data_IF_545067574800
#
_entry.id   IF_545067574800
#
_cell.length_a   1.000
_cell.length_b   1.000
_cell.length_c   1.000
_cell.angle_alpha   90.00
_cell.angle_beta   90.00
_cell.angle_gamma   90.00
#
_symmetry.space_group_name_H-M   'P 1'
#
loop_
_entity.id
_entity.type
_entity.pdbx_description
1 polymer ?
#
# COMPACT_ATOMS: atom_id res chain seq x y z
N UNK A 1 5.69 -11.52 5.61
CA UNK A 1 5.51 -11.93 7.16
C UNK A 1 6.82 -10.97 7.99
N UNK A 2 6.60 -9.90 8.85
CA UNK A 2 7.45 -8.95 9.46
C UNK A 2 7.23 -7.82 9.64
N UNK A 3 6.13 -7.26 9.23
CA UNK A 3 5.78 -5.93 9.32
C UNK A 3 4.91 -5.61 10.99
N UNK A 4 3.81 -6.26 11.30
CA UNK A 4 3.22 -6.90 12.67
C UNK A 4 4.22 -7.40 13.49
N UNK A 5 5.78 -8.39 13.56
CA UNK A 5 5.80 -9.03 13.77
C UNK A 5 7.07 -7.96 14.88
N UNK A 6 7.27 -6.87 14.02
CA UNK A 6 8.42 -5.86 14.99
C UNK A 6 7.95 -4.73 15.43
N UNK A 7 6.54 -4.46 14.92
CA UNK A 7 5.56 -3.62 15.67
C UNK A 7 5.00 -3.97 17.08
N UNK A 8 4.59 -5.60 17.19
CA UNK A 8 4.21 -6.42 18.45
C UNK A 8 4.53 -6.46 19.06
N UNK A 9 6.26 -7.25 18.58
CA UNK A 9 7.24 -7.62 19.43
C UNK A 9 7.08 -8.99 19.62
N UNK A 10 6.30 -9.80 18.20
CA UNK A 10 6.95 -11.39 18.53
C UNK A 10 7.70 -11.95 17.96
N UNK A 11 7.87 -13.13 18.17
CA UNK A 11 9.44 -13.86 18.46
C UNK A 11 8.87 -14.75 16.91
N UNK A 12 10.17 -14.99 15.74
CA UNK A 12 9.53 -15.72 14.96
C UNK A 12 9.20 -17.27 15.03
N UNK A 13 9.56 -17.65 16.57
CA UNK A 13 9.16 -18.84 17.15
C UNK A 13 7.51 -18.59 17.14
N UNK A 14 7.53 -17.72 17.64
CA UNK A 14 5.27 -17.46 18.26
C UNK A 14 4.73 -17.41 16.87
N UNK A 15 5.45 -16.88 15.67
CA UNK A 15 4.97 -16.98 14.51
C UNK A 15 4.64 -18.01 13.86
N UNK A 16 5.44 -18.94 13.89
CA UNK A 16 5.53 -20.14 13.22
C UNK A 16 4.43 -20.91 13.94
N UNK A 17 4.56 -20.79 15.42
CA UNK A 17 3.57 -21.86 16.23
C UNK A 17 2.17 -21.07 16.25
N UNK A 18 1.85 -19.97 15.55
CA UNK A 18 0.66 -19.39 15.30
C UNK A 18 -0.17 -19.45 14.01
N UNK A 19 1.48 -19.83 13.20
CA UNK A 19 0.94 -20.31 11.67
C UNK A 19 0.50 -21.93 11.44
N UNK A 20 1.49 -22.44 12.31
CA UNK A 20 1.53 -23.96 11.77
C UNK A 20 0.18 -24.69 12.81
N UNK A 21 0.34 -24.18 14.25
CA UNK A 21 -0.60 -25.06 14.87
C UNK A 21 -2.35 -24.61 15.17
N UNK A 22 -1.24 -22.84 14.89
CA UNK A 22 -3.04 -22.19 15.53
C UNK A 22 -3.78 -22.36 14.45
N UNK A 23 -3.03 -21.99 13.33
CA UNK A 23 -3.40 -21.83 12.07
C UNK A 23 -3.78 -20.59 11.26
N UNK A 24 -3.22 -19.78 12.13
CA UNK A 24 -3.27 -18.20 11.74
C UNK A 24 -3.26 -17.70 10.46
N UNK A 25 -3.80 -16.87 9.56
CA UNK A 25 -3.22 -16.11 8.41
C UNK A 25 -3.65 -14.75 8.49
N UNK A 26 -3.47 -14.02 7.73
CA UNK A 26 -3.44 -12.80 7.04
C UNK A 26 -5.38 -13.09 6.11
N UNK A 27 -6.13 -12.40 7.53
CA UNK A 27 -7.25 -12.01 7.00
C UNK A 27 -8.11 -13.02 7.01
N UNK A 28 -7.47 -13.79 8.06
CA UNK A 28 -8.85 -14.78 9.19
C UNK A 28 -9.14 -13.98 10.28
N UNK A 29 -9.67 -14.65 11.24
CA UNK A 29 -10.80 -14.11 12.02
C UNK A 29 -10.05 -13.53 13.42
N UNK A 30 -8.79 -14.29 13.91
CA UNK A 30 -8.12 -14.64 15.04
C UNK A 30 -7.54 -13.05 15.49
N UNK A 31 -7.87 -12.31 15.77
CA UNK A 31 -7.00 -10.98 16.07
C UNK A 31 -6.45 -11.10 17.41
N UNK A 32 -6.59 -12.51 18.35
CA UNK A 32 -5.80 -12.02 19.72
C UNK A 32 -5.22 -13.45 19.66
N UNK A 33 -3.98 -13.84 20.30
CA UNK A 33 -3.71 -15.12 20.35
C UNK A 33 -2.71 -14.71 22.20
N UNK A 34 -3.35 -15.36 22.79
CA UNK A 34 -2.14 -15.68 24.34
C UNK A 34 -2.67 -14.28 24.99
N UNK A 35 -4.15 -13.64 24.62
CA UNK A 35 -4.04 -12.18 24.75
C UNK A 35 -3.37 -10.74 24.08
N UNK A 36 -2.27 -11.67 23.18
CA UNK A 36 -1.95 -10.62 22.54
C UNK A 36 -2.10 -10.41 20.67
N UNK A 37 -2.68 -9.24 20.36
CA UNK A 37 -2.51 -8.77 19.19
C UNK A 37 -2.04 -9.29 18.26
N UNK A 38 -2.39 -9.67 17.26
CA UNK A 38 -1.66 -10.53 15.84
C UNK A 38 -1.54 -9.41 14.93
N UNK A 39 -2.30 -8.47 14.76
CA UNK A 39 -2.17 -7.26 13.68
C UNK A 39 -1.97 -6.04 14.06
N UNK A 40 -1.25 -5.00 13.38
CA UNK A 40 -1.66 -3.68 13.71
C UNK A 40 -2.03 -3.18 12.42
N UNK A 41 -2.77 -1.79 12.92
CA UNK A 41 -2.80 -0.77 12.01
C UNK A 41 -2.03 0.24 11.65
N UNK A 42 -1.76 0.48 10.40
CA UNK A 42 -0.92 1.43 9.89
C UNK A 42 -1.71 2.23 9.23
N UNK A 43 -1.55 3.50 9.71
CA UNK A 43 -2.57 4.93 8.75
C UNK A 43 -1.09 5.75 8.03
N UNK A 44 -0.51 6.17 6.93
CA UNK A 44 -0.29 7.17 6.26
C UNK A 44 -1.16 8.27 5.67
N UNK A 45 -0.76 9.41 5.85
CA UNK A 45 -1.49 10.13 4.91
C UNK A 45 -0.80 10.92 4.08
N UNK A 46 -1.90 10.69 2.59
CA UNK A 46 -0.90 11.57 1.93
C UNK A 46 -0.99 12.78 1.61
N UNK A 47 -0.05 13.61 0.56
CA UNK A 47 -0.51 14.96 -0.19
C UNK A 47 -1.30 15.33 0.29
N UNK A 48 -2.75 14.74 -0.51
CA UNK A 48 -4.45 15.82 -0.25
C UNK A 48 -4.80 15.81 1.41
N UNK A 49 -4.05 14.73 2.48
CA UNK A 49 -4.95 14.78 3.86
C UNK A 49 -4.41 15.91 4.48
N UNK A 50 -5.26 16.61 4.80
CA UNK A 50 -5.42 17.52 5.95
C UNK A 50 -5.68 17.07 7.46
N UNK A 51 -5.57 18.39 8.40
CA UNK A 51 -5.90 17.79 9.42
C UNK A 51 -6.62 16.88 10.35
N UNK A 52 -7.33 17.69 9.43
CA UNK A 52 -9.38 17.37 9.35
C UNK A 52 -9.38 15.74 8.96
N UNK A 53 -8.81 15.12 8.09
CA UNK A 53 -8.82 13.29 8.20
C UNK A 53 -7.77 12.50 9.48
N UNK A 54 -6.54 13.47 9.50
CA UNK A 54 -6.51 12.51 10.91
C UNK A 54 -7.54 12.81 12.01
N UNK A 55 -8.08 14.29 12.13
CA UNK A 55 -9.42 14.00 13.51
C UNK A 55 -10.18 13.14 13.17
N UNK A 56 -10.88 13.04 11.75
CA UNK A 56 -11.49 12.01 11.21
C UNK A 56 -11.26 10.66 11.40
N UNK A 57 -10.65 10.32 11.60
CA UNK A 57 -10.01 8.77 11.41
C UNK A 57 -9.87 8.54 13.09
N UNK A 58 -8.91 9.49 13.35
CA UNK A 58 -8.70 9.71 15.25
C UNK A 58 -10.17 9.25 15.86
N UNK A 59 -11.04 9.99 15.82
CA UNK A 59 -12.48 10.34 16.40
C UNK A 59 -12.98 8.72 16.09
N UNK A 60 -12.91 8.25 14.71
CA UNK A 60 -13.84 7.24 14.02
C UNK A 60 -13.14 6.18 14.97
N UNK A 61 -11.60 5.87 15.28
CA UNK A 61 -11.25 5.06 16.16
C UNK A 61 -11.50 4.92 17.55
N UNK A 62 -12.09 5.90 18.17
CA UNK A 62 -11.85 6.13 19.62
C UNK A 62 -13.34 6.01 19.65
N UNK A 63 -14.05 6.39 19.28
CA UNK A 63 -16.01 6.49 19.22
C UNK A 63 -16.31 4.71 18.79
N UNK A 64 -15.63 4.06 17.86
CA UNK A 64 -16.32 3.16 16.92
C UNK A 64 -15.50 1.81 18.00
N UNK A 65 -14.08 1.85 18.03
CA UNK A 65 -13.43 0.63 18.49
C UNK A 65 -12.59 1.11 19.55
N UNK A 66 -12.49 1.60 20.35
CA UNK A 66 -11.66 2.01 21.69
C UNK A 66 -12.87 1.20 23.18
N UNK A 67 -12.58 0.48 23.71
CA UNK A 67 -12.56 -0.36 24.80
C UNK A 67 -11.65 0.25 25.91
N UNK A 68 -12.63 0.64 26.87
CA UNK A 68 -12.18 1.66 27.88
C UNK A 68 -10.64 0.36 28.47
N UNK A 69 -9.11 0.47 28.12
CA UNK A 69 -8.10 0.51 28.48
C UNK A 69 -6.83 1.36 28.34
N UNK A 70 -6.55 2.12 28.71
CA UNK A 70 -5.26 2.87 28.38
C UNK A 70 -3.89 2.56 28.96
N UNK A 71 -3.44 1.85 27.41
CA UNK A 71 -2.20 1.19 26.80
C UNK A 71 -1.56 3.00 27.30
N UNK A 72 -0.78 3.26 27.69
CA UNK A 72 0.03 4.47 27.69
C UNK A 72 0.81 4.54 26.14
N UNK A 73 0.67 5.69 25.43
CA UNK A 73 1.33 5.98 23.99
C UNK A 73 2.91 5.80 24.05
N UNK A 74 3.60 4.41 23.09
CA UNK A 74 4.66 4.28 23.23
C UNK A 74 5.17 5.36 22.70
N UNK A 75 6.01 6.13 23.61
CA UNK A 75 6.96 7.29 23.24
C UNK A 75 8.07 7.03 22.47
N UNK A 76 7.74 6.80 21.09
CA UNK A 76 8.79 6.80 19.47
C UNK A 76 9.71 8.22 19.72
N UNK A 77 10.97 8.43 19.86
CA UNK A 77 11.20 9.85 19.26
C UNK A 77 11.20 10.35 17.70
N UNK A 78 10.63 11.18 18.10
CA UNK A 78 10.12 11.96 16.99
C UNK A 78 11.15 13.19 16.67
N UNK A 79 11.58 13.04 15.31
CA UNK A 79 12.46 13.77 14.46
C UNK A 79 11.27 15.56 14.71
N UNK A 80 11.94 15.92 15.50
CA UNK A 80 11.84 17.69 15.68
C UNK A 80 11.61 18.56 14.26
N UNK A 81 10.15 19.06 14.03
CA UNK A 81 10.16 19.91 12.81
C UNK A 81 11.48 20.87 12.53
N UNK A 82 11.96 21.01 13.42
CA UNK A 82 13.74 22.57 13.04
C UNK A 82 14.13 21.22 12.67
N UNK A 83 14.40 19.74 12.89
CA UNK A 83 15.79 18.88 11.92
C UNK A 83 14.71 18.14 10.97
N UNK A 84 13.43 17.59 11.01
CA UNK A 84 13.11 17.99 9.49
C UNK A 84 13.54 18.91 8.20
N UNK A 85 12.96 20.15 8.82
CA UNK A 85 13.86 21.55 7.91
C UNK A 85 14.74 21.70 7.40
N UNK A 86 15.53 21.43 8.32
CA UNK A 86 17.02 21.36 7.90
C UNK A 86 17.45 20.14 7.13
N UNK A 87 16.45 18.90 6.82
CA UNK A 87 17.04 18.11 6.08
C UNK A 87 16.70 18.39 4.29
N UNK A 88 17.90 18.00 3.62
CA UNK A 88 17.77 18.01 1.77
C UNK A 88 17.25 17.15 1.24
N UNK A 89 15.89 17.12 1.63
CA UNK A 89 15.24 15.86 0.88
C UNK A 89 14.96 15.99 -0.41
N UNK A 90 14.95 15.31 -1.33
CA UNK A 90 15.06 15.07 -2.75
C UNK A 90 14.20 13.97 -3.41
N UNK A 91 13.28 13.77 -3.79
CA UNK A 91 12.45 12.88 -4.89
C UNK A 91 13.92 12.32 -5.75
N UNK A 92 13.64 11.32 -5.44
CA UNK A 92 14.69 10.06 -6.13
C UNK A 92 14.37 9.22 -7.19
N UNK A 93 12.98 8.94 -7.15
CA UNK A 93 12.60 8.42 -7.82
C UNK A 93 10.76 8.20 -8.36
N UNK A 94 10.20 8.47 -9.44
CA UNK A 94 8.76 8.26 -9.24
C UNK A 94 7.97 6.86 -9.59
N UNK A 95 7.67 6.43 -9.27
CA UNK A 95 7.16 5.06 -9.86
C UNK A 95 5.36 5.34 -10.01
N UNK A 96 4.81 5.21 -10.91
CA UNK A 96 3.39 5.35 -11.27
C UNK A 96 2.92 3.49 -11.61
N UNK A 97 1.83 3.23 -11.23
CA UNK A 97 1.37 1.83 -11.11
C UNK A 97 0.20 1.70 -11.93
N UNK A 98 -0.24 1.70 -12.92
CA UNK A 98 -1.39 2.20 -13.99
C UNK A 98 -2.37 1.02 -13.85
N UNK A 99 -1.93 0.24 -13.75
CA UNK A 99 -2.76 -0.91 -13.77
C UNK A 99 -2.60 -2.06 -12.55
N UNK A 100 -3.60 -2.36 -11.97
CA UNK A 100 -3.47 -3.20 -10.88
C UNK A 100 -2.51 -4.09 -11.14
N UNK A 101 -1.73 -4.74 -10.27
CA UNK A 101 -1.32 -6.29 -10.17
C UNK A 101 0.05 -6.21 -11.33
N UNK A 102 0.53 -5.41 -12.39
CA UNK A 102 0.96 -5.06 -13.46
C UNK A 102 2.49 -4.29 -12.62
N UNK A 103 3.46 -4.27 -13.71
CA UNK A 103 4.98 -3.69 -13.91
C UNK A 103 4.69 -2.48 -13.42
N UNK A 104 5.77 -1.94 -13.36
CA UNK A 104 5.61 0.19 -13.28
C UNK A 104 6.17 0.75 -14.09
N UNK A 105 5.70 1.88 -14.21
CA UNK A 105 6.22 3.06 -14.95
C UNK A 105 7.06 3.69 -13.84
N UNK A 106 8.13 3.58 -14.51
CA UNK A 106 9.38 4.37 -13.96
C UNK A 106 9.42 5.74 -14.83
N UNK A 107 9.44 7.29 -13.63
CA UNK A 107 9.61 8.57 -14.31
C UNK A 107 10.25 9.52 -13.48
N UNK A 108 10.85 10.51 -13.77
CA UNK A 108 11.88 11.54 -13.47
C UNK A 108 10.58 12.87 -12.47
N UNK A 109 9.15 12.83 -13.57
CA UNK A 109 8.15 13.94 -13.53
C UNK A 109 7.04 13.36 -13.91
N UNK A 110 5.96 13.87 -13.50
CA UNK A 110 4.72 13.18 -13.54
C UNK A 110 3.37 14.27 -12.63
N UNK A 111 2.35 14.38 -13.09
CA UNK A 111 1.34 15.02 -13.03
C UNK A 111 0.43 14.42 -11.67
N UNK A 112 0.31 15.37 -10.80
CA UNK A 112 0.02 15.00 -9.57
C UNK A 112 -1.60 15.58 -9.55
N UNK A 113 -2.40 14.69 -9.07
CA UNK A 113 -3.95 15.10 -8.94
C UNK A 113 -4.58 14.47 -7.78
N UNK A 114 -5.51 15.52 -7.37
CA UNK A 114 -6.31 15.22 -5.74
C UNK A 114 -6.01 13.52 -5.26
N UNK A 115 -6.29 12.68 -6.06
CA UNK A 115 -6.17 11.18 -5.67
C UNK A 115 -4.87 10.80 -5.51
N UNK A 116 -3.99 11.60 -6.17
CA UNK A 116 -2.45 10.74 -6.23
C UNK A 116 -2.00 10.83 -7.73
N UNK A 117 -1.08 10.49 -8.09
CA UNK A 117 -0.52 10.53 -9.33
C UNK A 117 -1.65 10.03 -10.64
N UNK A 118 -1.68 11.05 -11.52
CA UNK A 118 -2.33 11.15 -12.86
C UNK A 118 -2.49 9.22 -13.50
N UNK A 119 -2.93 8.86 -13.43
CA UNK A 119 -3.51 7.54 -14.11
C UNK A 119 -2.82 6.36 -13.27
N UNK A 120 -2.43 6.80 -11.76
CA UNK A 120 -2.19 5.51 -10.76
C UNK A 120 -3.53 4.88 -10.61
N UNK A 121 -3.38 3.23 -11.09
CA UNK A 121 -4.54 2.66 -10.47
C UNK A 121 -5.86 2.54 -11.62
N UNK A 122 -5.59 3.40 -11.98
CA UNK A 122 -7.06 3.41 -12.78
C UNK A 122 -7.69 2.47 -13.59
N UNK A 123 -6.49 1.49 -13.84
CA UNK A 123 -6.93 -0.09 -14.79
C UNK A 123 -7.02 -1.32 -13.96
N UNK A 124 -7.58 -2.12 -14.02
CA UNK A 124 -7.60 -3.82 -13.60
C UNK A 124 -7.79 -4.56 -14.65
N UNK A 125 -7.03 -5.37 -14.49
CA UNK A 125 -7.30 -6.91 -15.41
C UNK A 125 -8.50 -7.85 -14.94
N UNK A 126 -9.03 -8.16 -15.70
CA UNK A 126 -10.24 -8.76 -15.41
C UNK A 126 -10.76 -10.13 -15.82
N UNK A 127 -10.90 -11.04 -15.10
CA UNK A 127 -11.36 -12.49 -15.41
C UNK A 127 -12.26 -12.35 -16.54
N UNK A 128 -13.27 -13.68 -16.98
CA UNK A 128 -14.30 -13.91 -17.79
C UNK A 128 -15.70 -12.76 -16.65
N UNK A 129 -15.50 -13.29 -15.40
CA UNK A 129 -16.46 -13.37 -14.56
C UNK A 129 -16.72 -11.71 -13.98
N UNK A 130 -15.32 -10.72 -14.72
CA UNK A 130 -15.09 -9.08 -13.70
C UNK A 130 -14.68 -9.15 -12.69
N UNK A 131 -13.80 -10.67 -12.35
CA UNK A 131 -13.03 -10.30 -10.88
C UNK A 131 -12.10 -9.83 -11.06
N UNK A 132 -11.13 -9.40 -10.56
CA UNK A 132 -10.09 -8.28 -10.52
C UNK A 132 -8.92 -9.35 -10.40
N UNK A 133 -8.13 -10.07 -11.85
CA UNK A 133 -6.88 -10.60 -11.70
C UNK A 133 -5.62 -9.87 -10.48
N UNK A 134 -5.49 -10.86 -9.54
CA UNK A 134 -4.41 -10.58 -8.72
C UNK A 134 -2.86 -10.83 -8.91
N UNK A 135 -1.74 -10.47 -8.78
CA UNK A 135 -0.24 -10.94 -8.70
C UNK A 135 -0.10 -12.43 -8.27
N UNK A 136 -0.87 -12.48 -7.23
CA UNK A 136 -0.75 -13.82 -6.16
C UNK A 136 -1.21 -15.11 -7.39
N UNK A 137 -2.21 -14.39 -8.09
CA UNK A 137 -3.07 -16.12 -9.32
C UNK A 137 -2.77 -15.82 -10.00
N UNK A 138 -1.87 -14.85 -10.80
CA UNK A 138 -0.95 -14.71 -11.96
C UNK A 138 0.33 -14.06 -12.27
N UNK A 139 1.54 -14.54 -11.48
CA UNK A 139 2.61 -13.92 -10.91
C UNK A 139 3.59 -13.06 -12.33
N UNK A 140 3.10 -13.29 -13.58
CA UNK A 140 3.36 -12.94 -14.57
C UNK A 140 2.82 -11.72 -14.99
N UNK A 141 1.89 -11.14 -14.49
CA UNK A 141 1.29 -9.79 -14.37
C UNK A 141 2.62 -8.80 -13.85
N UNK A 142 3.41 -9.10 -13.25
CA UNK A 142 4.28 -7.76 -13.23
C UNK A 142 5.51 -7.87 -14.33
N UNK A 143 5.37 -8.32 -15.57
CA UNK A 143 6.10 -8.66 -16.40
C UNK A 143 5.53 -7.74 -17.80
N UNK A 144 3.76 -7.40 -17.46
CA UNK A 144 3.30 -6.35 -18.37
C UNK A 144 3.87 -4.97 -17.64
N UNK A 145 4.34 -3.95 -18.53
CA UNK A 145 4.91 -2.58 -18.01
C UNK A 145 3.94 -1.86 -18.99
N UNK A 146 3.35 -0.48 -18.38
CA UNK A 146 2.62 0.19 -18.97
C UNK A 146 3.60 1.35 -19.56
N UNK A 147 3.35 2.06 -20.63
CA UNK A 147 4.42 3.28 -21.23
C UNK A 147 3.10 3.81 -21.71
N UNK A 148 3.50 5.34 -21.57
CA UNK A 148 2.69 6.51 -21.96
C UNK A 148 2.80 7.12 -22.52
N UNK A 149 2.46 7.81 -24.16
CA UNK A 149 2.70 8.77 -24.67
C UNK A 149 1.35 10.14 -24.60
N UNK A 150 1.33 10.79 -23.47
CA UNK A 150 0.71 12.19 -23.76
C UNK A 150 0.44 12.71 -24.55
N UNK A 151 1.01 13.19 -25.41
CA UNK A 151 0.86 13.74 -26.98
C UNK A 151 -0.13 13.08 -27.52
N UNK A 152 0.21 11.36 -27.98
CA UNK A 152 -1.12 10.89 -28.36
C UNK A 152 -2.16 10.41 -27.21
N UNK A 153 -2.49 10.61 -26.54
CA UNK A 153 -3.45 9.77 -25.52
C UNK A 153 -2.83 8.65 -25.86
N UNK A 154 -2.35 7.62 -25.57
CA UNK A 154 -1.82 6.19 -26.10
C UNK A 154 -1.00 5.53 -24.70
N UNK A 155 -1.50 4.72 -24.35
CA UNK A 155 -0.88 3.86 -23.60
C UNK A 155 -0.64 2.06 -23.87
N UNK A 156 1.42 2.23 -24.30
CA UNK A 156 1.54 0.83 -24.51
C UNK A 156 1.89 -0.36 -23.71
N UNK A 157 1.48 -0.96 -23.47
CA UNK A 157 1.58 -2.63 -22.61
C UNK A 157 2.57 -3.47 -23.38
N UNK A 158 3.70 -3.38 -22.92
CA UNK A 158 5.34 -4.28 -22.77
C UNK A 158 5.02 -5.38 -21.86
N UNK A 159 4.74 -6.66 -22.74
CA UNK A 159 5.18 -8.05 -22.02
C UNK A 159 6.15 -8.76 -21.99
N UNK A 160 6.95 -8.35 -20.69
CA UNK A 160 8.47 -9.51 -20.79
C UNK A 160 9.60 -9.43 -21.76
N UNK A 161 9.31 -7.86 -21.93
CA UNK A 161 10.18 -6.78 -23.18
C UNK A 161 10.21 -7.48 -24.65
N UNK A 162 9.32 -8.03 -24.93
CA UNK A 162 8.75 -8.85 -26.23
C UNK A 162 7.81 -8.15 -27.13
N UNK A 163 6.69 -8.81 -26.24
CA UNK A 163 5.16 -8.47 -27.12
C UNK A 163 4.48 -7.15 -26.91
N UNK A 164 4.31 -5.92 -27.83
CA UNK A 164 3.59 -5.29 -27.16
C UNK A 164 2.18 -5.15 -27.66
N UNK A 165 0.94 -4.48 -27.00
CA UNK A 165 -0.26 -3.73 -27.47
C UNK A 165 -0.57 -2.14 -26.99
N UNK A 166 -1.03 -1.89 -27.91
CA UNK A 166 -1.22 -0.35 -27.74
C UNK A 166 -2.65 -0.12 -27.68
N UNK A 167 -3.37 0.79 -26.75
CA UNK A 167 -4.38 0.98 -26.44
C UNK A 167 -4.42 2.80 -26.66
N UNK A 168 -5.65 3.71 -26.84
CA UNK A 168 -6.18 4.89 -26.59
C UNK A 168 -5.92 5.16 -24.81
N UNK A 169 -5.93 6.35 -24.19
CA UNK A 169 -5.91 6.24 -22.87
C UNK A 169 -7.57 6.78 -23.07
N UNK A 170 -8.28 6.16 -22.52
CA UNK A 170 -9.54 6.50 -22.23
C UNK A 170 -9.78 7.38 -20.79
#
# INVERSE_FOLDING_TARGET
>A
PGACQAHLGHTDQELRRNQEVIGHVCGDHIDLIDNRPTGSVRVSFGYPSGESDADTLYNLLVEQFWQNNPMAPIDRPQISIDEFNKMDLRVSRIFVYPIKSCGVYEMDEWELEPYGFKYDRCWAVVNSSGACITQLEEPKLCLVKPYFDLKTETMTLVYAGKSQLQTLIQ
#
